data_IF_173508665006
#
_entry.id   IF_173508665006
#
_cell.length_a   1.000
_cell.length_b   1.000
_cell.length_c   1.000
_cell.angle_alpha   90.00
_cell.angle_beta   90.00
_cell.angle_gamma   90.00
#
_symmetry.space_group_name_H-M   'P 1'
#
loop_
_entity.id
_entity.type
_entity.pdbx_description
1 polymer ?
#
# COMPACT_ATOMS: atom_id res chain seq x y z
N UNK A 1 -2.06 -3.06 14.77
CA UNK A 1 -3.02 -2.31 14.59
C UNK A 1 -2.94 -2.21 13.31
N UNK A 2 -3.95 -2.12 12.18
CA UNK A 2 -4.74 -1.66 10.90
C UNK A 2 -4.59 -0.20 10.90
N UNK A 3 -3.57 0.30 10.01
CA UNK A 3 -3.60 1.26 9.30
C UNK A 3 -4.09 1.24 7.85
N UNK A 4 -5.12 1.89 7.72
CA UNK A 4 -5.92 2.14 6.61
C UNK A 4 -5.86 3.45 6.07
N UNK A 5 -5.73 3.14 4.48
CA UNK A 5 -5.46 4.59 3.55
C UNK A 5 -6.25 5.76 4.00
N UNK A 6 -5.74 7.01 3.53
CA UNK A 6 -6.23 8.06 3.30
C UNK A 6 -6.16 8.23 1.58
N UNK A 7 -7.53 8.17 1.53
CA UNK A 7 -8.02 8.47 -0.10
C UNK A 7 -8.08 9.77 -0.49
N UNK A 8 -8.29 10.91 0.66
CA UNK A 8 -8.26 11.97 0.54
C UNK A 8 -6.74 12.69 0.02
N UNK A 9 -5.89 12.25 0.70
CA UNK A 9 -4.21 12.40 0.34
C UNK A 9 -4.55 12.25 -0.90
N UNK A 10 -4.47 11.14 -1.77
CA UNK A 10 -3.91 10.55 -3.05
C UNK A 10 -4.90 11.42 -4.07
N UNK A 11 -5.89 11.99 -3.65
CA UNK A 11 -7.14 12.99 -4.41
C UNK A 11 -6.07 14.26 -4.32
N UNK A 12 -5.73 14.85 -3.45
CA UNK A 12 -4.74 16.29 -2.59
C UNK A 12 -3.80 16.11 -4.02
N UNK A 13 -2.45 14.62 -3.85
CA UNK A 13 -1.76 14.45 -4.92
C UNK A 13 -2.03 14.87 -6.12
N UNK A 14 -3.09 14.50 -6.81
CA UNK A 14 -3.40 14.79 -8.14
C UNK A 14 -3.88 16.04 -8.33
N UNK A 15 -4.44 16.95 -7.47
CA UNK A 15 -4.60 18.68 -7.52
C UNK A 15 -3.52 19.00 -7.50
N UNK A 16 -2.43 18.72 -6.51
CA UNK A 16 -1.17 19.05 -6.41
C UNK A 16 -0.11 19.12 -7.64
N UNK A 17 -0.53 17.90 -8.31
CA UNK A 17 0.90 17.53 -9.07
C UNK A 17 1.98 16.70 -8.72
N UNK A 18 2.08 16.59 -7.72
CA UNK A 18 3.23 16.17 -6.99
C UNK A 18 2.79 15.14 -5.58
N UNK A 19 3.72 14.38 -5.61
CA UNK A 19 3.56 13.45 -3.95
C UNK A 19 3.92 14.62 -2.87
N UNK A 20 3.37 14.45 -2.03
CA UNK A 20 3.34 14.88 -0.50
C UNK A 20 4.57 13.85 0.05
N UNK A 21 5.09 14.57 1.29
CA UNK A 21 6.55 14.17 1.57
C UNK A 21 5.86 13.65 2.68
N UNK A 22 6.65 12.82 3.50
CA UNK A 22 6.29 11.90 4.23
C UNK A 22 6.07 12.94 5.99
N UNK A 23 7.29 13.66 6.17
CA UNK A 23 7.59 15.16 6.98
C UNK A 23 6.22 16.13 6.69
N UNK A 24 5.97 16.30 5.85
CA UNK A 24 4.97 17.23 5.37
C UNK A 24 3.39 16.92 5.90
N UNK A 25 3.00 15.04 5.52
CA UNK A 25 2.07 14.58 5.75
C UNK A 25 1.84 14.24 7.31
N UNK A 26 2.79 14.26 7.99
CA UNK A 26 3.19 13.59 9.55
C UNK A 26 2.95 15.17 10.38
N UNK A 27 3.31 16.08 9.55
CA UNK A 27 2.99 17.63 10.34
C UNK A 27 1.52 18.03 9.74
N UNK A 28 0.83 17.48 9.21
CA UNK A 28 -0.55 18.14 8.82
C UNK A 28 -0.51 18.91 7.48
N UNK A 29 0.39 18.86 7.52
CA UNK A 29 1.15 19.97 5.94
C UNK A 29 0.30 19.73 4.97
N UNK A 30 -1.11 19.17 4.47
CA UNK A 30 -1.36 18.09 3.10
C UNK A 30 -1.36 19.14 1.50
N UNK A 31 -1.14 20.68 2.12
CA UNK A 31 -1.59 20.86 0.74
C UNK A 31 0.06 21.67 0.91
N UNK A 32 1.52 21.23 0.75
CA UNK A 32 2.78 21.90 1.11
C UNK A 32 3.16 23.56 0.31
N UNK A 33 2.43 24.00 -0.69
CA UNK A 33 2.82 24.61 -1.79
C UNK A 33 1.66 25.17 -2.25
N UNK A 34 0.45 25.74 -0.96
CA UNK A 34 -0.88 26.27 -1.51
C UNK A 34 -0.63 27.51 -2.45
N UNK A 35 0.40 28.13 -2.50
CA UNK A 35 0.43 29.43 -3.73
C UNK A 35 1.00 29.23 -5.18
N UNK A 36 1.07 28.27 -5.19
CA UNK A 36 0.99 27.51 -6.73
C UNK A 36 -0.46 26.97 -7.10
N UNK A 37 -1.08 27.08 -5.81
CA UNK A 37 -2.68 26.80 -6.67
C UNK A 37 -3.29 27.72 -6.66
N UNK A 38 -4.25 27.54 -7.90
CA UNK A 38 -5.45 28.15 -7.90
C UNK A 38 -6.43 28.51 -6.91
N UNK A 39 -7.10 29.64 -6.79
CA UNK A 39 -8.15 29.92 -5.56
C UNK A 39 -9.08 28.50 -6.01
N UNK A 40 -9.50 28.16 -6.72
CA UNK A 40 -10.59 27.38 -7.30
C UNK A 40 -9.69 25.61 -6.91
N UNK A 41 -9.03 25.47 -7.22
CA UNK A 41 -7.87 24.40 -6.23
C UNK A 41 -7.75 24.05 -4.98
N UNK A 42 -7.59 25.73 -4.48
CA UNK A 42 -7.30 25.42 -2.62
C UNK A 42 -8.96 25.45 -2.21
N UNK A 43 -9.83 25.71 -2.88
CA UNK A 43 -10.83 25.51 -2.40
C UNK A 43 -11.84 24.12 -2.15
N UNK A 44 -11.15 23.41 -3.39
CA UNK A 44 -11.64 21.95 -3.62
C UNK A 44 -10.48 20.94 -2.43
N UNK A 45 -9.01 21.35 -2.31
CA UNK A 45 -8.62 21.10 -1.44
C UNK A 45 -8.98 21.22 0.31
N UNK A 46 -9.62 22.12 0.44
CA UNK A 46 -10.49 22.33 1.68
C UNK A 46 -11.35 21.53 1.90
N UNK A 47 -12.43 21.26 0.67
CA UNK A 47 -13.51 20.28 0.84
C UNK A 47 -13.32 19.08 1.46
N UNK A 48 -12.29 18.56 0.26
CA UNK A 48 -11.70 17.59 0.63
C UNK A 48 -11.16 16.72 1.87
N UNK A 49 -10.31 17.85 2.39
CA UNK A 49 -9.48 17.92 3.33
C UNK A 49 -10.63 17.56 4.74
N UNK A 50 -11.74 18.40 4.87
CA UNK A 50 -12.71 18.42 5.90
C UNK A 50 -13.05 17.46 6.28
N UNK A 51 -13.15 15.97 5.35
CA UNK A 51 -13.14 14.49 6.30
C UNK A 51 -11.99 13.93 6.32
N UNK A 52 -12.40 12.77 7.03
CA UNK A 52 -11.71 11.54 6.79
C UNK A 52 -12.44 10.48 5.93
N UNK A 53 -12.19 10.43 4.74
CA UNK A 53 -13.28 9.13 3.83
C UNK A 53 -11.94 8.10 3.85
N UNK A 54 -12.93 6.73 4.33
CA UNK A 54 -12.53 5.59 3.99
C UNK A 54 -12.55 5.14 2.86
N UNK A 55 -11.30 4.22 2.43
CA UNK A 55 -11.12 3.72 1.28
C UNK A 55 -12.01 2.49 1.05
N UNK A 56 -12.84 2.29 -0.19
CA UNK A 56 -13.65 0.82 -0.15
C UNK A 56 -13.17 -0.12 -0.11
N UNK A 57 -11.48 -0.57 -0.94
CA UNK A 57 -11.06 -1.48 -0.71
C UNK A 57 -10.50 -1.55 0.74
N UNK A 58 -10.25 -0.90 1.17
CA UNK A 58 -9.67 -1.32 2.58
C UNK A 58 -10.38 -1.83 3.42
N UNK A 59 -11.73 -1.55 3.23
CA UNK A 59 -12.81 -2.23 4.77
C UNK A 59 -12.74 -3.69 3.86
N UNK A 60 -12.73 -4.74 3.31
CA UNK A 60 -12.99 -5.70 3.37
C UNK A 60 -11.83 -6.53 3.37
N UNK A 61 -10.90 -5.72 3.54
CA UNK A 61 -9.49 -6.50 4.08
C UNK A 61 -8.93 -6.44 5.63
N UNK A 62 -9.38 -4.91 6.03
CA UNK A 62 -9.76 -5.11 7.30
C UNK A 62 -11.22 -6.08 8.69
N UNK A 63 -11.94 -6.56 7.43
CA UNK A 63 -13.28 -7.09 7.87
C UNK A 63 -12.13 -8.59 8.01
N UNK A 64 -11.45 -9.25 7.12
CA UNK A 64 -11.11 -10.66 6.95
C UNK A 64 -9.36 -10.71 8.08
N UNK A 65 -9.04 -9.25 8.36
CA UNK A 65 -7.89 -9.75 9.02
C UNK A 65 -8.25 -9.14 11.07
N UNK A 66 -9.94 -8.64 10.75
CA UNK A 66 -10.33 -8.67 12.02
C UNK A 66 -11.05 -10.04 12.23
N UNK A 67 -11.62 -10.87 11.43
CA UNK A 67 -12.23 -12.05 11.85
C UNK A 67 -10.79 -13.16 12.29
N UNK A 68 -10.08 -12.84 11.65
CA UNK A 68 -9.13 -14.07 11.86
C UNK A 68 -7.88 -13.66 12.92
N UNK A 69 -8.00 -12.48 13.38
CA UNK A 69 -7.60 -12.13 14.88
C UNK A 69 -9.12 -12.49 15.32
N UNK A 70 -10.19 -12.22 15.40
CA UNK A 70 -10.99 -12.72 16.61
C UNK A 70 -10.94 -14.10 16.65
N UNK A 71 -11.21 -15.48 15.64
CA UNK A 71 -10.79 -16.81 15.91
C UNK A 71 -9.44 -16.69 16.91
N UNK A 72 -8.41 -16.19 16.88
CA UNK A 72 -7.10 -16.54 18.01
C UNK A 72 -7.80 -15.43 19.37
N UNK A 73 -8.62 -15.06 19.60
CA UNK A 73 -9.22 -13.98 20.55
C UNK A 73 -8.25 -12.72 20.88
N UNK A 74 -7.72 -12.24 19.54
CA UNK A 74 -6.42 -11.41 19.62
C UNK A 74 -7.32 -10.02 19.07
N UNK A 75 -7.71 -8.99 19.75
CA UNK A 75 -7.73 -7.62 19.98
C UNK A 75 -7.15 -6.90 18.47
N UNK A 76 -8.37 -6.28 17.86
CA UNK A 76 -7.41 -5.31 16.61
C UNK A 76 -8.17 -4.05 16.88
N UNK A 77 -6.89 -2.96 16.80
CA UNK A 77 -6.95 -1.77 16.41
C UNK A 77 -7.29 -1.18 14.86
N UNK A 78 -8.10 -0.24 14.73
CA UNK A 78 -7.98 -0.07 12.86
C UNK A 78 -8.01 1.47 13.28
N UNK A 79 -7.02 2.19 12.44
CA UNK A 79 -6.58 3.81 12.27
C UNK A 79 -6.55 4.21 11.03
N UNK A 80 -7.15 5.02 10.69
CA UNK A 80 -6.95 5.83 9.39
C UNK A 80 -5.51 6.42 9.75
N UNK A 81 -4.80 6.46 8.30
CA UNK A 81 -3.59 6.89 8.53
C UNK A 81 -3.23 8.78 9.14
N UNK A 82 -4.45 9.41 8.58
CA UNK A 82 -3.79 11.03 9.32
C UNK A 82 -4.30 10.88 10.81
N UNK A 83 -4.67 9.84 11.41
CA UNK A 83 -4.82 9.65 12.37
C UNK A 83 -3.55 9.29 13.12
N UNK A 84 -3.10 8.90 12.85
CA UNK A 84 -1.32 8.18 12.96
C UNK A 84 -0.05 9.22 13.34
N UNK A 85 0.34 8.76 14.05
CA UNK A 85 2.29 9.43 14.65
C UNK A 85 3.01 8.36 14.69
N UNK A 86 4.06 9.26 14.27
CA UNK A 86 5.11 8.37 14.40
C UNK A 86 5.22 7.28 15.70
N UNK A 87 5.13 8.07 16.75
CA UNK A 87 5.20 7.11 18.17
C UNK A 87 4.33 5.87 18.39
N UNK A 88 3.10 5.85 17.32
CA UNK A 88 1.93 4.68 17.40
C UNK A 88 2.78 3.77 16.17
N UNK A 89 3.59 3.92 15.50
CA UNK A 89 4.41 2.90 14.71
C UNK A 89 5.59 2.51 15.41
N UNK A 90 6.23 3.07 16.11
CA UNK A 90 7.80 2.28 16.70
C UNK A 90 7.11 1.79 18.00
N UNK A 91 6.33 1.70 18.60
CA UNK A 91 6.17 1.05 19.61
C UNK A 91 5.88 -0.53 20.15
N UNK A 92 6.83 -0.95 19.05
CA UNK A 92 7.15 -2.63 18.47
C UNK A 92 5.45 -3.32 18.63
N UNK A 93 5.06 -2.89 17.86
CA UNK A 93 3.60 -3.28 17.38
C UNK A 93 3.34 -4.31 16.05
N UNK A 94 2.47 -5.45 15.71
CA UNK A 94 2.22 -5.70 15.03
C UNK A 94 1.58 -4.80 14.09
N UNK A 95 1.60 -4.40 12.83
CA UNK A 95 0.95 -3.67 11.71
C UNK A 95 0.31 -4.12 10.30
N UNK A 96 -0.14 -4.00 10.28
CA UNK A 96 -0.74 -4.05 8.80
C UNK A 96 -1.10 -2.40 8.51
N UNK A 97 -0.41 -2.21 7.03
CA UNK A 97 -0.55 -1.12 6.28
C UNK A 97 -0.95 -1.13 5.33
N UNK A 98 -2.17 -0.35 4.92
CA UNK A 98 -2.92 -0.86 3.61
C UNK A 98 -2.92 0.75 2.88
N UNK A 99 -2.44 -0.02 1.54
CA UNK A 99 -2.25 1.17 0.51
C UNK A 99 -1.01 1.19 0.29
N UNK A 100 -0.51 2.44 -0.90
CA UNK A 100 0.93 2.60 -1.26
C UNK A 100 1.18 4.02 -0.82
N UNK A 101 2.54 4.38 -1.10
CA UNK A 101 2.74 5.44 -0.22
C UNK A 101 2.04 6.82 -0.81
N UNK A 102 1.30 6.65 -2.17
CA UNK A 102 0.26 7.73 -2.56
C UNK A 102 -1.01 7.96 -1.39
N UNK A 103 -1.26 6.41 -1.02
CA UNK A 103 -2.41 6.71 -0.32
C UNK A 103 -2.27 6.65 1.49
N UNK A 104 -1.15 5.86 1.56
CA UNK A 104 -0.81 5.83 2.82
C UNK A 104 0.81 6.04 2.80
N UNK A 105 1.02 7.61 2.92
CA UNK A 105 2.78 8.11 3.14
C UNK A 105 3.60 7.61 4.15
N UNK A 106 3.06 6.92 5.33
CA UNK A 106 3.53 5.78 6.18
C UNK A 106 3.97 4.42 5.71
N UNK A 107 3.91 4.37 4.42
CA UNK A 107 4.68 2.97 3.73
C UNK A 107 6.05 3.81 3.62
N UNK A 108 6.22 4.97 3.90
CA UNK A 108 7.91 5.56 3.03
C UNK A 108 8.48 5.13 4.27
N UNK A 109 8.35 4.66 5.44
CA UNK A 109 8.93 4.37 6.71
C UNK A 109 9.92 2.80 6.48
N UNK A 110 9.10 2.50 5.67
CA UNK A 110 9.74 0.76 5.45
C UNK A 110 10.60 1.21 3.76
N UNK A 111 10.47 2.09 3.07
CA UNK A 111 10.93 2.21 1.69
C UNK A 111 12.83 1.41 1.97
N UNK A 112 13.34 1.82 2.56
CA UNK A 112 15.18 1.00 2.85
C UNK A 112 15.00 0.10 3.17
N UNK A 113 14.19 -0.66 3.31
CA UNK A 113 14.46 -2.03 3.73
C UNK A 113 13.49 -2.91 2.63
N UNK A 114 12.86 -2.13 1.93
CA UNK A 114 12.17 -2.84 0.74
C UNK A 114 12.81 -2.63 -0.85
N UNK A 115 13.20 -4.11 -1.21
CA UNK A 115 13.71 -4.07 -2.98
C UNK A 115 12.45 -3.34 -4.15
N UNK A 116 10.81 -3.63 -3.87
CA UNK A 116 9.82 -2.91 -4.51
C UNK A 116 9.24 -1.73 -3.66
N UNK A 117 9.37 -0.93 -4.48
CA UNK A 117 8.75 0.60 -3.63
C UNK A 117 7.83 1.29 -4.72
N UNK A 118 6.81 1.85 -4.19
CA UNK A 118 6.24 2.45 -4.65
C UNK A 118 6.35 4.08 -4.94
N UNK A 119 6.31 4.73 -6.42
CA UNK A 119 6.74 5.43 -6.48
C UNK A 119 6.08 6.22 -7.17
N UNK A 120 6.33 8.22 -7.35
CA UNK A 120 5.52 8.57 -8.24
C UNK A 120 6.36 9.10 -9.45
N UNK A 121 5.80 8.75 -10.74
CA UNK A 121 6.65 8.94 -11.67
C UNK A 121 6.27 10.30 -12.53
N UNK A 122 6.86 11.31 -12.64
CA UNK A 122 6.33 12.50 -13.02
C UNK A 122 5.95 13.22 -14.45
N UNK A 123 7.02 12.06 -15.28
CA UNK A 123 6.47 11.63 -17.32
C UNK A 123 5.74 11.37 -17.45
N UNK A 124 4.72 10.36 -16.44
CA UNK A 124 3.73 9.62 -16.91
C UNK A 124 2.45 10.27 -15.91
N UNK A 125 2.83 10.78 -14.86
CA UNK A 125 1.79 11.20 -13.52
C UNK A 125 0.61 10.07 -12.85
N UNK A 126 1.75 8.85 -12.88
CA UNK A 126 1.14 7.78 -12.34
C UNK A 126 2.25 7.21 -11.51
N UNK A 127 1.36 6.49 -10.25
CA UNK A 127 2.03 5.48 -9.33
C UNK A 127 2.60 4.04 -10.06
N UNK A 128 3.75 4.06 -9.43
CA UNK A 128 4.77 2.65 -10.05
C UNK A 128 5.11 2.06 -9.12
N UNK A 129 5.60 0.82 -9.76
CA UNK A 129 6.57 -0.06 -8.81
C UNK A 129 8.16 0.03 -8.94
N UNK A 130 9.13 0.76 -8.47
CA UNK A 130 10.31 0.51 -8.48
C UNK A 130 10.68 -0.68 -7.89
N UNK A 131 11.86 -1.13 -8.78
CA UNK A 131 12.32 -2.60 -8.28
C UNK A 131 14.31 -1.99 -8.41
N UNK A 132 14.48 -1.79 -6.61
CA UNK A 132 15.68 -1.23 -6.92
C UNK A 132 16.86 -2.25 -6.62
N UNK A 133 16.65 -3.60 -6.60
CA UNK A 133 17.59 -4.68 -6.59
C UNK A 133 17.05 -5.69 -8.01
N UNK A 134 16.84 -5.51 -9.30
CA UNK A 134 16.37 -6.17 -10.18
C UNK A 134 16.99 -7.44 -10.44
N UNK A 135 16.42 -8.65 -10.22
CA UNK A 135 17.22 -10.01 -10.41
C UNK A 135 16.96 -10.57 -11.95
N UNK A 136 17.43 -11.55 -12.43
CA UNK A 136 17.66 -12.16 -13.98
C UNK A 136 15.94 -12.23 -14.46
N UNK A 137 15.75 -11.06 -15.18
CA UNK A 137 14.70 -11.39 -15.73
C UNK A 137 13.57 -10.72 -15.14
N UNK A 138 13.58 -9.67 -14.17
CA UNK A 138 12.77 -9.12 -13.95
C UNK A 138 13.45 -7.21 -14.42
N UNK A 139 11.90 -6.57 -14.22
CA UNK A 139 11.97 -5.17 -14.83
C UNK A 139 12.53 -4.09 -13.22
N UNK A 140 13.41 -3.08 -14.14
CA UNK A 140 13.34 -2.09 -13.40
C UNK A 140 12.02 -1.18 -12.63
N UNK A 141 11.51 -1.00 -13.49
CA UNK A 141 9.92 -0.77 -12.88
C UNK A 141 8.76 -1.19 -13.36
N UNK A 142 7.36 -1.52 -12.66
CA UNK A 142 6.07 -1.73 -13.55
C UNK A 142 5.40 -0.24 -13.00
N UNK A 143 4.80 -0.12 -14.90
CA UNK A 143 3.76 0.92 -14.88
C UNK A 143 2.72 0.06 -15.49
N UNK A 144 1.31 0.29 -14.41
CA UNK A 144 0.17 0.07 -14.70
C UNK A 144 -0.17 0.69 -16.16
N UNK A 145 -0.99 0.37 -17.15
CA UNK A 145 -1.82 0.25 -18.00
C UNK A 145 -2.96 0.82 -17.79
N UNK A 146 -3.33 0.54 -16.98
CA UNK A 146 -4.88 1.11 -16.28
C UNK A 146 -5.29 2.10 -15.14
N UNK A 147 -4.76 2.71 -15.38
CA UNK A 147 -4.60 4.40 -13.75
C UNK A 147 -6.08 3.78 -12.91
N UNK A 148 -6.73 2.69 -12.58
CA UNK A 148 -7.85 2.82 -12.02
C UNK A 148 -8.97 3.03 -12.42
N UNK A 149 -10.01 2.52 -12.23
CA UNK A 149 -11.13 2.30 -13.80
C UNK A 149 -11.61 1.78 -14.85
N UNK A 150 -9.94 1.36 -15.28
CA UNK A 150 -9.82 0.97 -16.58
C UNK A 150 -9.37 0.19 -16.93
N UNK A 151 -9.05 -0.87 -18.10
CA UNK A 151 -9.15 -2.11 -18.47
C UNK A 151 -7.46 -2.06 -18.98
N UNK A 152 -6.87 -3.03 -18.63
CA UNK A 152 -5.38 -3.28 -18.46
C UNK A 152 -4.64 -3.81 -18.01
N UNK A 153 -3.99 -3.69 -17.08
CA UNK A 153 -2.77 -4.47 -16.51
C UNK A 153 -2.98 -3.67 -15.26
N UNK A 154 -1.79 -3.63 -14.01
CA UNK A 154 -1.66 -3.14 -12.60
C UNK A 154 -0.93 -4.20 -11.91
N UNK A 155 -0.43 -3.29 -11.03
CA UNK A 155 0.77 -4.04 -10.47
C UNK A 155 0.15 -4.20 -8.70
N UNK A 156 0.23 -5.08 -7.89
CA UNK A 156 0.48 -4.69 -6.57
C UNK A 156 1.40 -5.46 -5.23
N UNK A 157 1.68 -4.93 -4.02
CA UNK A 157 3.32 -5.44 -3.51
C UNK A 157 2.64 -5.58 -2.43
N UNK A 158 2.56 -6.94 -1.93
CA UNK A 158 2.44 -7.52 -0.17
C UNK A 158 3.86 -7.67 0.06
N UNK A 159 4.22 -6.97 1.40
CA UNK A 159 5.92 -7.30 2.00
C UNK A 159 5.41 -7.12 3.16
N UNK A 160 6.27 -8.29 3.94
CA UNK A 160 6.03 -8.61 5.37
C UNK A 160 7.81 -8.64 5.96
N UNK A 161 7.71 -7.18 6.83
CA UNK A 161 9.27 -7.06 7.13
C UNK A 161 8.86 -7.00 9.22
N UNK A 162 10.32 -6.44 9.49
CA UNK A 162 10.14 -6.32 10.90
C UNK A 162 9.68 -4.72 11.21
N UNK A 163 8.94 -4.71 12.18
CA UNK A 163 8.77 -3.11 12.31
C UNK A 163 10.03 -2.55 13.35
N UNK A 164 10.28 -1.17 12.10
CA UNK A 164 11.45 -0.40 13.23
C UNK A 164 11.39 -0.25 14.57
N UNK A 165 12.49 -0.42 15.27
CA UNK A 165 12.50 -0.56 16.76
C UNK A 165 12.31 -1.84 17.79
N UNK A 166 11.73 -2.78 17.12
CA UNK A 166 11.04 -3.95 17.85
C UNK A 166 11.15 -5.30 17.24
N UNK A 167 10.86 -6.07 17.78
CA UNK A 167 10.22 -7.39 18.05
C UNK A 167 9.06 -7.73 16.55
N UNK A 168 8.26 -6.71 16.40
CA UNK A 168 6.53 -6.56 15.92
C UNK A 168 7.09 -6.74 14.46
N UNK A 169 5.89 -6.76 13.44
CA UNK A 169 5.91 -7.50 12.11
C UNK A 169 4.75 -6.15 11.54
N UNK A 170 5.69 -6.10 10.35
CA UNK A 170 4.48 -4.82 9.45
C UNK A 170 4.49 -5.72 8.47
N UNK A 171 2.77 -5.88 8.36
CA UNK A 171 2.74 -6.04 7.05
C UNK A 171 2.06 -5.11 5.99
N UNK A 172 2.59 -4.98 5.06
CA UNK A 172 2.32 -3.95 3.74
C UNK A 172 1.46 -4.64 2.79
N UNK A 173 0.28 -3.90 2.41
CA UNK A 173 -0.73 -4.50 0.92
C UNK A 173 -1.08 -3.09 0.56
N UNK A 174 -0.61 -3.13 -0.82
CA UNK A 174 -0.71 -2.05 -1.45
C UNK A 174 -0.74 -2.57 -3.18
N UNK A 175 -0.91 -1.74 -3.85
CA UNK A 175 -1.34 -1.28 -5.45
C UNK A 175 -0.96 -0.27 -5.82
N UNK A 176 -0.38 0.10 -7.03
CA UNK A 176 -0.63 1.44 -8.03
C UNK A 176 -1.78 1.88 -7.87
N UNK A 177 -2.88 1.21 -8.00
CA UNK A 177 -4.50 1.51 -7.60
C UNK A 177 -5.45 0.45 -6.89
N UNK A 178 -6.50 1.16 -6.58
CA UNK A 178 -7.32 0.61 -5.94
C UNK A 178 -7.23 -0.93 -6.12
N UNK A 179 -7.77 -1.53 -7.17
CA UNK A 179 -7.84 -2.62 -7.64
C UNK A 179 -6.65 -3.76 -7.49
N UNK A 180 -5.46 -3.31 -7.53
CA UNK A 180 -4.28 -3.91 -6.98
C UNK A 180 -3.93 -4.24 -5.62
N UNK A 181 -4.90 -2.80 -4.91
CA UNK A 181 -4.58 -3.27 -3.29
C UNK A 181 -5.78 -4.21 -2.99
N UNK A 182 -6.91 -4.11 -3.60
CA UNK A 182 -8.12 -5.46 -3.71
C UNK A 182 -7.47 -6.74 -3.68
N UNK A 183 -6.84 -6.58 -5.46
CA UNK A 183 -6.58 -8.12 -5.51
C UNK A 183 -5.40 -8.56 -4.47
N UNK A 184 -4.26 -7.92 -3.95
CA UNK A 184 -3.51 -8.25 -2.58
C UNK A 184 -4.35 -8.51 -1.85
N UNK A 185 -5.27 -8.04 -1.29
CA UNK A 185 -6.21 -8.30 0.21
C UNK A 185 -7.27 -9.46 -0.43
N UNK A 186 -7.73 -10.03 -1.52
CA UNK A 186 -8.04 -10.83 -1.97
C UNK A 186 -7.27 -11.85 -1.87
N UNK A 187 -6.05 -12.07 -2.76
CA UNK A 187 -5.09 -13.12 -2.31
C UNK A 187 -4.68 -13.75 -0.89
N UNK A 188 -4.94 -12.26 0.31
CA UNK A 188 -4.94 -12.80 1.64
C UNK A 188 -5.58 -13.66 2.21
N UNK A 189 -6.86 -12.94 1.78
CA UNK A 189 -8.20 -14.35 2.34
C UNK A 189 -8.29 -15.36 1.79
N UNK A 190 -7.69 -16.08 0.57
CA UNK A 190 -7.69 -17.03 0.07
C UNK A 190 -6.47 -18.00 0.70
N UNK A 191 -7.02 -18.51 1.56
CA UNK A 191 -5.79 -19.82 1.90
C UNK A 191 -5.09 -20.53 1.58
N UNK A 192 -5.51 -21.64 0.43
CA UNK A 192 -5.16 -21.97 -1.25
C UNK A 192 -4.34 -21.64 -1.86
N UNK A 193 -4.91 -20.11 -2.19
CA UNK A 193 -3.93 -19.11 -3.15
C UNK A 193 -2.91 -18.84 -2.56
N UNK A 194 -2.90 -18.40 -1.51
CA UNK A 194 -2.02 -17.74 -0.78
C UNK A 194 -0.52 -18.89 -0.32
N UNK A 195 -1.17 -20.03 0.13
CA UNK A 195 -0.14 -21.15 0.51
C UNK A 195 0.82 -21.31 -0.46
N UNK A 196 0.03 -21.70 -2.01
CA UNK A 196 0.33 -21.54 -3.52
C UNK A 196 1.95 -20.64 -3.93
N UNK A 197 1.31 -19.81 -3.53
CA UNK A 197 1.63 -18.67 -3.87
C UNK A 197 3.25 -18.53 -3.20
N UNK A 198 3.00 -18.29 -1.68
CA UNK A 198 4.04 -18.95 -0.97
C UNK A 198 5.08 -20.12 -1.13
N UNK A 199 4.57 -21.16 -1.76
CA UNK A 199 5.83 -22.54 -2.03
C UNK A 199 6.02 -21.77 -3.41
N UNK A 200 5.68 -21.52 -4.24
CA UNK A 200 6.55 -20.59 -5.34
C UNK A 200 7.45 -19.67 -5.12
N UNK A 201 7.08 -19.16 -4.15
CA UNK A 201 8.36 -18.37 -3.79
C UNK A 201 9.38 -18.60 -2.68
N UNK A 202 9.49 -19.85 -2.77
CA UNK A 202 10.31 -20.83 -1.68
C UNK A 202 9.99 -20.25 -0.23
N UNK A 203 8.99 -19.52 0.18
CA UNK A 203 8.60 -19.40 1.47
C UNK A 203 8.07 -20.12 2.13
N UNK A 204 8.41 -22.00 1.98
CA UNK A 204 7.43 -22.99 2.41
C UNK A 204 7.47 -22.87 4.32
N UNK A 205 7.39 -23.64 4.83
CA UNK A 205 7.39 -23.78 6.09
C UNK A 205 8.29 -24.27 6.79
N UNK A 206 9.22 -22.99 7.27
CA UNK A 206 10.43 -22.73 7.52
C UNK A 206 10.34 -21.19 7.25
N UNK A 207 9.93 -20.53 6.81
CA UNK A 207 10.02 -19.18 6.40
C UNK A 207 9.36 -18.28 7.74
N UNK A 208 8.62 -18.98 8.72
CA UNK A 208 8.31 -18.04 9.94
C UNK A 208 9.46 -16.93 9.84
N UNK A 209 9.00 -16.04 9.85
CA UNK A 209 10.03 -14.53 10.65
C UNK A 209 11.02 -14.16 9.48
N UNK A 210 10.79 -14.65 8.23
CA UNK A 210 11.78 -14.04 7.32
C UNK A 210 11.08 -12.85 6.56
N UNK A 211 11.95 -12.00 6.65
CA UNK A 211 11.23 -10.92 6.08
C UNK A 211 10.98 -10.95 4.24
N UNK A 212 10.08 -10.78 3.50
CA UNK A 212 9.69 -11.01 1.95
C UNK A 212 8.94 -9.98 1.57
N UNK A 213 9.06 -10.16 0.04
CA UNK A 213 7.95 -8.99 -0.49
C UNK A 213 7.60 -9.99 -1.87
N UNK A 214 6.29 -10.10 -2.55
CA UNK A 214 5.84 -11.14 -3.13
C UNK A 214 5.19 -9.34 -4.43
N UNK A 215 5.48 -9.07 -5.54
CA UNK A 215 5.31 -8.48 -6.72
C UNK A 215 4.34 -9.21 -7.19
N UNK A 216 3.09 -8.76 -7.19
CA UNK A 216 1.52 -9.56 -7.98
C UNK A 216 1.50 -8.23 -9.91
N UNK A 217 1.80 -9.14 -10.28
CA UNK A 217 0.62 -8.63 -11.49
C UNK A 217 -0.58 -8.99 -11.42
N UNK A 218 -1.85 -8.28 -12.33
CA UNK A 218 -2.99 -8.37 -12.42
C UNK A 218 -3.44 -7.44 -13.78
N UNK A 219 -4.84 -8.54 -14.20
CA UNK A 219 -5.66 -7.58 -14.96
C UNK A 219 -6.69 -7.17 -14.63
N UNK A 220 -6.85 -5.82 -15.00
CA UNK A 220 -8.15 -4.76 -14.46
C UNK A 220 -9.17 -4.53 -15.67
N UNK A 221 -10.47 -5.16 -15.48
CA UNK A 221 -11.66 -4.71 -16.33
C UNK A 221 -12.83 -4.05 -15.05
N UNK A 222 -12.91 -3.18 -16.05
CA UNK A 222 -14.22 -1.97 -15.53
C UNK A 222 -14.06 -1.91 -13.90
N UNK A 223 -12.64 -1.65 -13.27
CA UNK A 223 -12.54 -1.43 -12.02
C UNK A 223 -12.58 -2.50 -11.54
N UNK A 224 -12.52 -3.76 -11.57
CA UNK A 224 -12.30 -4.94 -11.11
C UNK A 224 -10.89 -6.13 -11.22
N UNK A 225 -10.31 -5.96 -10.18
CA UNK A 225 -9.19 -6.96 -10.54
C UNK A 225 -9.51 -8.93 -11.08
N UNK A 226 -8.80 -9.51 -11.55
CA UNK A 226 -8.34 -10.47 -12.06
C UNK A 226 -7.06 -11.25 -12.89
N UNK A 227 -7.22 -12.15 -12.78
CA UNK A 227 -5.58 -12.93 -13.41
C UNK A 227 -4.61 -12.22 -12.43
N UNK A 228 -4.90 -12.70 -11.17
CA UNK A 228 -3.94 -12.49 -10.31
C UNK A 228 -2.51 -13.04 -9.94
N UNK A 229 -1.44 -12.96 -10.04
CA UNK A 229 -0.21 -13.30 -10.43
C UNK A 229 0.89 -12.75 -9.66
N UNK A 230 1.71 -13.92 -8.87
CA UNK A 230 2.81 -13.56 -7.98
C UNK A 230 3.92 -13.62 -9.20
N UNK A 231 4.23 -12.40 -9.73
CA UNK A 231 5.53 -12.32 -10.72
C UNK A 231 7.08 -12.14 -10.12
N UNK A 232 7.44 -11.71 -9.35
CA UNK A 232 8.40 -12.05 -8.33
C UNK A 232 8.41 -11.47 -6.99
N UNK A 233 9.25 -12.54 -6.25
CA UNK A 233 9.41 -12.27 -4.57
C UNK A 233 11.33 -12.36 -4.45
N UNK A 234 10.94 -11.54 -3.54
CA UNK A 234 12.58 -11.19 -3.18
C UNK A 234 12.14 -11.53 -1.23
N UNK A 235 13.13 -12.45 -0.84
CA UNK A 235 13.75 -12.70 0.73
C UNK A 235 14.38 -11.44 1.02
N UNK A 236 14.44 -10.81 2.12
CA UNK A 236 15.05 -9.64 2.50
C UNK A 236 14.98 -9.77 4.04
#
# INVERSE_FOLDING_TARGET
MIITSDPNIAEIQGFTGGPISLSDYANHKYVPHPELLTPEQNRFCNVILRGDKASTVDTPIVALAAGIAAERSRPVDVRGARLIQLSDIENDKNLIVLGSSRSNPWVKLFNERLDFRFEFDPSTTQEIIRNTHPRTGEAATYVATAPGWATGESYALIALLRNPNGDGRVLLIGGENGEGTEAAGKLLGDESRLRSTLAKCGLNQGATGRNFEILLHLNTLAGSPSNVDAIACHII
#
